data_IF_850570780966
#
_entry.id   IF_850570780966
#
_cell.length_a   1.000
_cell.length_b   1.000
_cell.length_c   1.000
_cell.angle_alpha   90.00
_cell.angle_beta   90.00
_cell.angle_gamma   90.00
#
_symmetry.space_group_name_H-M   'P 1'
#
loop_
_entity.id
_entity.type
_entity.pdbx_description
1 polymer ?
#
# COMPACT_ATOMS: atom_id res chain seq x y z
N UNK A 1 0.51 -28.46 -18.64
CA UNK A 1 2.04 -27.56 -18.25
C UNK A 1 1.66 -27.68 -16.80
N UNK A 2 3.10 -28.21 -16.44
CA UNK A 2 3.18 -27.69 -15.11
C UNK A 2 3.55 -26.76 -14.88
N UNK A 3 2.22 -26.08 -13.45
CA UNK A 3 2.75 -24.45 -13.07
C UNK A 3 4.12 -24.28 -12.39
N UNK A 4 4.73 -22.79 -13.00
CA UNK A 4 6.11 -23.06 -12.19
C UNK A 4 5.82 -22.44 -10.97
N UNK A 5 6.92 -23.46 -10.08
CA UNK A 5 6.12 -23.23 -8.73
C UNK A 5 6.51 -21.63 -8.18
N UNK A 6 7.33 -20.73 -8.78
CA UNK A 6 7.10 -19.19 -8.16
C UNK A 6 5.42 -18.55 -8.47
N UNK A 7 4.97 -18.64 -9.96
CA UNK A 7 3.46 -18.90 -9.97
C UNK A 7 2.64 -19.09 -8.68
N UNK A 8 2.77 -20.57 -8.37
CA UNK A 8 2.44 -21.20 -7.60
C UNK A 8 2.19 -20.89 -6.45
N UNK A 9 3.50 -20.10 -5.77
CA UNK A 9 3.35 -19.75 -3.98
C UNK A 9 2.60 -18.70 -4.01
N UNK A 10 2.62 -18.08 -4.84
CA UNK A 10 1.95 -16.47 -5.56
C UNK A 10 0.72 -16.88 -5.32
N UNK A 11 0.08 -17.43 -6.02
CA UNK A 11 -1.52 -18.13 -6.40
C UNK A 11 -2.04 -18.85 -4.53
N UNK A 12 -1.10 -19.75 -4.40
CA UNK A 12 -1.41 -20.00 -3.25
C UNK A 12 -1.37 -18.81 -1.72
N UNK A 13 -0.60 -18.32 -1.74
CA UNK A 13 -0.70 -17.18 -0.90
C UNK A 13 -0.89 -15.59 -1.22
N UNK A 14 -1.74 -15.54 -1.70
CA UNK A 14 -2.19 -14.29 -2.14
C UNK A 14 -2.25 -13.44 -1.12
N UNK A 15 -1.78 -12.12 -1.41
CA UNK A 15 -2.19 -10.89 0.06
C UNK A 15 -3.67 -10.92 0.16
N UNK A 16 -4.20 -11.28 1.43
CA UNK A 16 -5.39 -11.14 1.55
C UNK A 16 -6.35 -10.26 2.88
N UNK A 17 -4.85 -9.56 3.16
CA UNK A 17 -4.96 -8.18 4.97
C UNK A 17 -4.30 -9.30 6.00
N UNK A 18 -4.59 -10.42 5.86
CA UNK A 18 -4.06 -10.95 6.85
C UNK A 18 -3.07 -11.77 7.33
N UNK A 19 -2.06 -11.99 6.17
CA UNK A 19 -0.63 -12.65 5.81
C UNK A 19 0.22 -11.79 5.58
N UNK A 20 0.48 -10.38 5.54
CA UNK A 20 1.73 -9.89 5.37
C UNK A 20 2.94 -10.39 4.99
N UNK A 21 3.42 -10.51 6.27
CA UNK A 21 4.16 -11.23 6.32
C UNK A 21 5.17 -12.50 5.74
N UNK A 22 3.90 -13.05 5.56
CA UNK A 22 4.23 -14.20 4.33
C UNK A 22 4.35 -14.13 3.35
N UNK A 23 3.26 -13.02 2.85
CA UNK A 23 3.61 -13.06 1.36
C UNK A 23 4.14 -11.91 0.82
N UNK A 24 4.71 -10.86 2.14
CA UNK A 24 5.58 -10.13 1.98
C UNK A 24 7.51 -11.05 1.56
N UNK A 25 7.20 -12.27 2.14
CA UNK A 25 8.40 -13.40 2.01
C UNK A 25 8.65 -14.01 0.74
N UNK A 26 7.49 -14.28 0.90
CA UNK A 26 6.81 -14.97 -0.86
C UNK A 26 7.13 -13.89 -1.90
N UNK A 27 6.81 -12.70 -1.69
CA UNK A 27 6.81 -11.55 -2.67
C UNK A 27 8.55 -11.65 -3.08
N UNK A 28 9.53 -11.29 -1.83
CA UNK A 28 10.54 -11.29 -1.98
C UNK A 28 11.48 -12.81 -2.62
N UNK A 29 11.16 -13.68 -2.88
CA UNK A 29 11.85 -14.82 -3.23
C UNK A 29 11.54 -14.95 -4.67
N UNK A 30 10.24 -14.52 -4.68
CA UNK A 30 9.94 -14.22 -6.23
C UNK A 30 10.77 -12.85 -7.10
N UNK A 31 10.72 -12.29 -6.72
CA UNK A 31 11.67 -10.80 -7.17
C UNK A 31 12.88 -11.64 -6.77
N UNK A 32 13.59 -12.04 -5.95
CA UNK A 32 15.17 -12.05 -6.35
C UNK A 32 15.47 -13.24 -7.39
N UNK A 33 14.48 -14.17 -7.55
CA UNK A 33 14.25 -15.04 -8.69
C UNK A 33 14.63 -13.81 -10.12
N UNK A 34 14.05 -13.13 -9.98
CA UNK A 34 13.79 -12.24 -11.34
C UNK A 34 15.16 -11.11 -11.50
N UNK A 35 15.77 -10.92 -10.35
CA UNK A 35 16.93 -10.24 -9.91
C UNK A 35 16.24 -8.49 -9.87
N UNK A 36 15.08 -8.87 -9.39
CA UNK A 36 14.04 -7.30 -9.23
C UNK A 36 13.94 -6.73 -7.73
N UNK A 37 14.17 -7.57 -6.67
CA UNK A 37 14.23 -7.58 -5.18
C UNK A 37 14.60 -5.93 -4.73
N UNK A 38 15.49 -5.36 -5.20
CA UNK A 38 16.07 -4.18 -5.23
C UNK A 38 14.98 -2.83 -5.43
N UNK A 39 13.73 -2.77 -5.69
CA UNK A 39 13.00 -2.04 -6.56
C UNK A 39 11.85 -1.66 -5.18
N UNK A 40 11.68 -2.87 -3.86
CA UNK A 40 10.98 -2.95 -2.75
C UNK A 40 11.59 -2.18 -1.94
N UNK A 41 13.01 -1.78 -1.97
CA UNK A 41 13.75 -1.30 -0.76
C UNK A 41 14.57 0.25 -1.28
N UNK A 42 14.70 0.51 -2.69
CA UNK A 42 15.40 1.30 -3.25
C UNK A 42 13.93 2.85 -3.67
N UNK A 43 14.40 4.07 -3.12
CA UNK A 43 13.22 4.91 -3.22
C UNK A 43 13.32 5.14 -4.86
N UNK A 44 12.21 5.76 -5.53
CA UNK A 44 12.13 6.36 -6.85
C UNK A 44 13.76 7.15 -7.21
N UNK A 45 13.75 7.18 -7.99
CA UNK A 45 15.43 8.34 -8.48
C UNK A 45 14.55 9.55 -9.06
N UNK A 46 14.56 10.16 -7.69
CA UNK A 46 13.81 11.14 -7.75
C UNK A 46 14.74 12.52 -7.78
N UNK A 47 14.86 13.32 -8.93
CA UNK A 47 15.53 14.73 -9.42
C UNK A 47 17.18 14.28 -10.39
N UNK A 48 16.68 14.78 -11.82
CA UNK A 48 17.85 14.70 -12.41
C UNK A 48 18.87 15.97 -12.43
N UNK A 49 20.28 15.69 -12.30
CA UNK A 49 20.78 17.19 -12.78
C UNK A 49 21.00 17.52 -14.16
N UNK A 50 21.20 18.47 -14.18
CA UNK A 50 21.56 18.68 -15.92
C UNK A 50 22.59 17.88 -16.41
N UNK A 51 22.91 17.18 -17.07
CA UNK A 51 23.70 16.84 -18.02
C UNK A 51 23.31 15.10 -18.08
N UNK A 52 22.95 14.30 -17.80
CA UNK A 52 22.98 13.00 -17.88
C UNK A 52 23.61 12.37 -19.26
N UNK A 53 24.69 11.31 -17.95
CA UNK A 53 25.17 10.24 -19.34
C UNK A 53 24.30 8.95 -19.58
N UNK A 54 24.67 8.45 -20.32
CA UNK A 54 24.18 7.49 -21.04
C UNK A 54 23.58 6.40 -20.14
N UNK A 55 24.91 6.00 -19.46
CA UNK A 55 24.92 4.91 -18.76
C UNK A 55 23.98 5.37 -17.40
N UNK A 56 23.85 6.44 -17.16
CA UNK A 56 22.79 7.01 -15.52
C UNK A 56 21.05 6.59 -16.35
N UNK A 57 20.96 7.21 -17.97
CA UNK A 57 19.59 6.66 -18.64
C UNK A 57 19.23 5.35 -18.73
N UNK A 58 20.22 4.64 -19.33
CA UNK A 58 20.03 3.15 -18.69
C UNK A 58 19.71 3.12 -17.99
N UNK A 59 20.42 2.99 -17.24
CA UNK A 59 19.75 2.08 -15.51
C UNK A 59 18.59 3.30 -15.25
N UNK A 60 18.11 4.40 -15.55
CA UNK A 60 17.08 4.74 -15.09
C UNK A 60 15.83 3.83 -15.86
N UNK A 61 15.77 3.54 -17.27
CA UNK A 61 14.95 2.86 -18.46
C UNK A 61 14.85 1.49 -17.62
N UNK A 62 16.19 1.04 -16.65
CA UNK A 62 16.06 -0.31 -16.36
C UNK A 62 15.03 -0.17 -15.21
N UNK A 63 15.58 0.41 -14.40
CA UNK A 63 14.68 0.60 -13.06
C UNK A 63 12.93 1.22 -13.20
N UNK A 64 12.58 1.68 -14.17
CA UNK A 64 11.35 2.20 -14.66
C UNK A 64 10.25 0.59 -15.01
N UNK A 65 11.60 -0.05 -16.01
CA UNK A 65 10.41 -1.22 -16.31
C UNK A 65 10.94 -2.36 -15.51
N UNK A 66 11.66 -2.64 -14.86
CA UNK A 66 11.48 -3.52 -13.29
C UNK A 66 10.17 -3.18 -12.31
N UNK A 67 10.39 -1.83 -12.28
CA UNK A 67 9.03 -0.99 -11.54
C UNK A 67 7.87 -1.33 -11.61
N UNK A 68 7.75 -1.67 -13.22
CA UNK A 68 6.14 -1.82 -14.07
C UNK A 68 6.00 -3.22 -13.58
N UNK A 69 7.36 -3.91 -13.74
CA UNK A 69 6.89 -5.33 -13.65
C UNK A 69 6.89 -5.88 -12.28
N UNK A 70 7.57 -5.82 -11.00
CA UNK A 70 7.17 -5.32 -9.61
C UNK A 70 6.25 -4.85 -9.37
N UNK A 71 5.82 -4.12 -9.94
CA UNK A 71 3.82 -3.32 -9.60
C UNK A 71 2.86 -4.47 -10.19
N UNK A 72 3.05 -5.12 -11.41
CA UNK A 72 2.06 -6.35 -11.65
C UNK A 72 2.33 -7.23 -10.75
N UNK A 73 3.29 -7.90 -10.46
CA UNK A 73 3.05 -9.30 -9.47
C UNK A 73 2.99 -9.14 -8.39
N UNK A 74 3.00 -7.25 -7.63
CA UNK A 74 2.49 -7.13 -6.43
C UNK A 74 0.86 -7.32 -6.75
N UNK A 75 0.46 -6.67 -7.80
CA UNK A 75 -1.35 -6.95 -7.81
C UNK A 75 -2.09 -8.23 -8.18
N UNK A 76 -0.97 -8.67 -8.98
CA UNK A 76 -1.66 -9.88 -9.52
C UNK A 76 -1.43 -11.07 -8.29
N UNK A 77 -0.44 -10.85 -6.91
CA UNK A 77 -0.21 -11.70 -5.84
C UNK A 77 -1.58 -11.24 -4.88
N UNK A 78 -2.34 -10.60 -4.92
CA UNK A 78 -3.41 -10.33 -4.21
C UNK A 78 -4.75 -10.86 -4.06
N UNK A 79 -5.85 -10.81 -3.45
CA UNK A 79 -6.87 -10.40 -3.67
C UNK A 79 -7.93 -9.67 -4.78
N UNK A 80 -8.27 -10.10 -4.92
CA UNK A 80 -9.17 -8.88 -6.16
C UNK A 80 -9.29 -8.00 -4.91
N UNK A 81 -9.99 -8.13 -3.51
CA UNK A 81 -10.81 -7.13 -2.51
C UNK A 81 -9.63 -6.38 -2.90
N UNK A 82 -8.76 -6.41 -2.21
CA UNK A 82 -6.84 -5.73 -1.99
C UNK A 82 -6.23 -5.08 -2.87
N UNK A 83 -6.57 -5.67 -4.08
CA UNK A 83 -5.86 -5.24 -5.24
C UNK A 83 -6.97 -4.07 -5.52
N UNK A 84 -7.91 -3.62 -5.61
CA UNK A 84 -8.54 -2.79 -6.01
C UNK A 84 -8.55 -1.20 -5.26
N UNK A 85 -8.13 -1.72 -4.24
CA UNK A 85 -7.02 -0.75 -3.29
C UNK A 85 -6.07 -0.55 -3.11
N UNK A 86 -4.77 -0.84 -4.27
CA UNK A 86 -4.13 -0.21 -4.48
C UNK A 86 -3.44 0.09 -6.22
N UNK A 87 -4.70 -0.36 -7.14
CA UNK A 87 -4.71 -0.25 -8.37
C UNK A 87 -4.42 1.07 -9.14
N UNK A 88 -4.52 2.00 -8.30
CA UNK A 88 -4.38 3.26 -8.59
C UNK A 88 -3.23 3.86 -8.17
N UNK A 89 -2.21 3.00 -7.91
CA UNK A 89 -1.01 3.93 -7.05
C UNK A 89 -0.25 3.33 -8.26
N UNK A 90 0.72 4.12 -8.74
CA UNK A 90 1.41 3.68 -10.23
C UNK A 90 3.09 3.20 -9.89
N UNK A 91 3.39 3.40 -8.69
CA UNK A 91 4.47 2.69 -7.96
C UNK A 91 4.72 1.72 -6.98
N UNK A 92 5.70 0.94 -7.05
CA UNK A 92 6.19 -0.02 -5.89
C UNK A 92 6.61 0.16 -4.58
N UNK A 93 7.11 1.83 -4.55
CA UNK A 93 7.51 2.21 -3.48
C UNK A 93 5.78 2.83 -2.88
N UNK A 94 5.59 3.90 -3.47
CA UNK A 94 4.04 4.16 -2.88
C UNK A 94 2.99 3.35 -1.93
N UNK A 95 3.14 1.78 -2.96
CA UNK A 95 2.34 0.58 -2.50
C UNK A 95 2.71 0.63 -1.02
N UNK A 96 3.78 0.12 -1.22
CA UNK A 96 4.86 -0.63 -0.30
C UNK A 96 4.48 0.54 1.20
N UNK A 97 4.60 1.46 0.64
CA UNK A 97 4.40 2.81 2.38
C UNK A 97 3.03 2.62 2.57
N UNK A 98 2.51 2.79 1.37
CA UNK A 98 1.12 2.78 1.99
C UNK A 98 0.31 1.37 2.87
N UNK A 99 0.92 -0.17 2.27
CA UNK A 99 0.99 -1.13 3.18
C UNK A 99 1.67 -1.21 4.75
N UNK A 100 2.44 -0.19 4.44
CA UNK A 100 3.43 0.24 5.90
C UNK A 100 2.57 0.58 6.68
N UNK A 101 2.41 1.63 6.59
CA UNK A 101 1.57 2.86 7.10
C UNK A 101 -0.06 2.26 7.63
N UNK A 102 -0.32 1.26 6.70
CA UNK A 102 -1.59 0.55 7.54
C UNK A 102 -2.11 0.58 8.58
N UNK A 103 -3.17 1.28 9.64
CA UNK A 103 -3.03 0.50 10.78
C UNK A 103 -3.75 -0.64 10.99
N UNK A 104 -4.81 -1.40 9.91
CA UNK A 104 -4.85 -2.71 9.69
C UNK A 104 -3.61 -3.59 9.56
N UNK A 105 -2.59 -3.58 8.97
CA UNK A 105 -1.32 -3.98 8.76
C UNK A 105 -0.78 -4.14 9.58
N UNK A 106 -0.69 -3.42 10.38
CA UNK A 106 0.16 -2.85 11.57
C UNK A 106 -0.33 -4.23 12.86
N UNK A 107 -1.75 -3.73 12.97
CA UNK A 107 -2.61 -4.47 14.27
C UNK A 107 -2.72 -6.36 14.14
N UNK A 108 -2.60 -6.51 12.77
CA UNK A 108 -2.54 -7.98 11.82
C UNK A 108 -0.55 -8.39 12.78
N UNK A 109 -0.04 -7.99 12.58
CA UNK A 109 1.53 -8.13 12.77
C UNK A 109 1.53 -8.38 14.13
N UNK A 110 0.90 -7.47 15.43
CA UNK A 110 1.15 -7.85 16.46
C UNK A 110 -0.23 -8.31 16.87
N UNK A 111 -1.17 -9.06 16.52
CA UNK A 111 -1.84 -10.35 16.57
C UNK A 111 -1.28 -11.27 16.58
N UNK A 112 -0.73 -11.66 15.31
CA UNK A 112 0.66 -12.87 14.92
C UNK A 112 1.74 -13.21 15.71
N UNK A 113 2.16 -11.88 16.45
CA UNK A 113 3.01 -11.97 17.05
C UNK A 113 2.92 -12.09 18.39
N UNK A 114 1.98 -12.17 19.38
CA UNK A 114 0.55 -12.42 20.28
C UNK A 114 0.50 -13.90 20.19
N UNK A 115 -0.02 -14.42 19.22
CA UNK A 115 -0.35 -15.84 19.12
C UNK A 115 1.13 -16.44 19.02
N UNK A 116 1.87 -16.27 18.36
CA UNK A 116 3.39 -16.76 18.49
C UNK A 116 4.10 -17.10 19.96
N UNK A 117 3.65 -15.69 21.08
CA UNK A 117 4.04 -15.93 22.51
C UNK A 117 3.22 -16.76 23.37
N UNK A 118 2.10 -17.41 22.27
CA UNK A 118 0.94 -18.19 23.17
C UNK A 118 0.29 -17.81 24.49
N UNK A 119 0.47 -16.12 24.20
CA UNK A 119 -0.44 -15.58 25.72
C UNK A 119 -1.82 -16.21 25.85
N UNK A 120 -2.63 -17.11 24.98
CA UNK A 120 -3.58 -17.47 24.99
C UNK A 120 -5.12 -16.31 25.33
N UNK A 121 -4.91 -15.54 24.92
CA UNK A 121 -5.56 -14.11 24.87
C UNK A 121 -6.89 -14.96 24.04
N UNK A 122 -8.36 -14.86 24.36
CA UNK A 122 -9.79 -14.46 23.60
C UNK A 122 -9.42 -13.13 22.69
N UNK A 123 -10.62 -13.49 21.95
CA UNK A 123 -10.65 -13.52 20.35
C UNK A 123 -11.74 -11.75 20.98
N UNK A 124 -12.18 -11.59 21.95
CA UNK A 124 -12.88 -10.21 22.73
C UNK A 124 -11.79 -9.70 22.93
N UNK A 125 -10.83 -10.11 23.66
CA UNK A 125 -9.90 -8.99 24.07
C UNK A 125 -9.00 -8.46 22.93
N UNK A 126 -8.58 -9.08 22.50
CA UNK A 126 -7.82 -8.96 21.05
C UNK A 126 -8.58 -7.53 20.34
N UNK A 127 -9.82 -7.70 20.26
CA UNK A 127 -10.70 -6.61 19.30
C UNK A 127 -10.67 -5.31 20.57
N UNK A 128 -10.70 -5.86 21.57
CA UNK A 128 -10.93 -4.34 22.43
C UNK A 128 -9.29 -3.68 22.35
N UNK A 129 -8.25 -4.76 22.58
CA UNK A 129 -7.12 -3.86 22.31
C UNK A 129 -6.76 -3.50 21.31
N UNK A 130 -7.42 -3.87 20.30
CA UNK A 130 -7.46 -3.29 19.13
C UNK A 130 -8.17 -1.88 18.84
N UNK A 131 -9.43 -1.92 19.21
CA UNK A 131 -9.99 -0.82 19.28
C UNK A 131 -9.91 0.25 19.78
N UNK A 132 -9.13 -0.28 21.36
CA UNK A 132 -8.42 1.55 22.10
C UNK A 132 -7.51 1.95 21.72
N UNK A 133 -6.44 0.67 21.02
CA UNK A 133 -4.77 1.21 20.76
C UNK A 133 -4.91 2.36 18.81
N UNK A 134 -6.80 2.34 18.53
CA UNK A 134 -6.83 3.11 17.37
C UNK A 134 -6.45 5.09 17.33
N UNK A 135 -5.83 5.81 16.78
CA UNK A 135 -6.36 6.83 17.08
C UNK A 135 -7.38 7.80 16.67
N UNK A 136 -7.88 8.77 17.46
CA UNK A 136 -9.21 9.50 17.16
C UNK A 136 -9.68 9.77 15.94
N UNK A 137 -8.96 9.70 15.15
CA UNK A 137 -8.99 9.64 13.82
C UNK A 137 -9.81 8.61 13.28
N UNK A 138 -10.00 7.42 13.76
CA UNK A 138 -11.21 6.23 13.58
C UNK A 138 -12.25 6.21 14.33
N UNK A 139 -12.37 6.99 15.09
CA UNK A 139 -13.62 6.91 15.81
C UNK A 139 -14.96 6.84 15.08
N UNK A 140 -15.20 7.40 13.58
CA UNK A 140 -16.33 7.23 12.97
C UNK A 140 -15.89 5.23 12.64
N UNK A 141 -15.38 5.11 12.29
CA UNK A 141 -15.23 3.71 12.32
C UNK A 141 -15.11 2.63 13.63
N UNK A 142 -14.96 3.48 14.89
CA UNK A 142 -15.22 2.30 16.07
C UNK A 142 -16.72 2.43 16.70
N UNK A 143 -17.58 4.01 16.33
CA UNK A 143 -18.67 3.85 16.21
C UNK A 143 -19.54 2.94 15.41
N UNK A 144 -19.34 3.17 13.98
CA UNK A 144 -19.92 2.49 12.94
C UNK A 144 -19.81 0.54 13.25
N UNK A 145 -18.56 0.45 14.15
CA UNK A 145 -18.17 -1.25 14.61
C UNK A 145 -19.25 -1.72 15.44
N UNK A 146 -18.91 -0.89 16.31
CA UNK A 146 -20.16 -0.96 17.92
C UNK A 146 -21.54 -1.18 17.23
N UNK A 147 -22.10 -0.19 16.92
CA UNK A 147 -23.61 -0.49 15.96
C UNK A 147 -23.59 -1.28 15.16
N UNK A 148 -22.91 -2.38 14.25
CA UNK A 148 -23.35 -3.50 13.50
C UNK A 148 -23.15 -4.43 14.39
N UNK A 149 -23.55 -4.61 15.84
CA UNK A 149 -24.02 -5.78 16.27
C UNK A 149 -23.71 -7.40 16.31
N UNK A 150 -22.47 -7.45 15.29
CA UNK A 150 -22.07 -9.12 14.74
C UNK A 150 -21.16 -9.55 15.64
N UNK A 151 -21.10 -10.44 16.14
CA UNK A 151 -19.66 -11.09 16.66
C UNK A 151 -18.93 -11.46 15.80
N UNK A 152 -17.62 -10.80 15.38
CA UNK A 152 -16.48 -10.79 14.43
C UNK A 152 -15.61 -11.34 15.01
N UNK A 153 -14.76 -12.10 14.23
CA UNK A 153 -13.33 -12.39 14.31
C UNK A 153 -12.41 -10.97 14.28
N UNK A 154 -11.13 -11.55 15.35
CA UNK A 154 -10.17 -9.91 14.79
C UNK A 154 -9.38 -10.34 13.66
N UNK A 155 -9.77 -11.16 12.88
CA UNK A 155 -9.46 -10.77 11.49
C UNK A 155 -10.14 -10.19 10.07
N UNK A 156 -11.70 -10.28 11.17
CA UNK A 156 -12.65 -9.63 9.96
C UNK A 156 -12.72 -8.35 10.85
N UNK A 157 -12.30 -7.87 12.21
CA UNK A 157 -11.87 -6.74 12.59
C UNK A 157 -10.74 -5.73 11.76
N UNK A 158 -9.96 -6.46 11.68
CA UNK A 158 -8.62 -6.56 11.11
C UNK A 158 -8.78 -5.60 9.17
N UNK A 159 -9.86 -6.60 8.26
CA UNK A 159 -9.60 -6.85 7.45
C UNK A 159 -10.83 -5.22 6.95
N UNK A 160 -11.78 -5.13 8.10
CA UNK A 160 -12.56 -3.71 7.74
C UNK A 160 -11.84 -2.75 8.11
N UNK A 161 -11.09 -2.52 9.25
CA UNK A 161 -9.87 -1.84 9.40
C UNK A 161 -8.93 -1.37 7.99
N UNK A 162 -8.58 -2.37 7.27
CA UNK A 162 -7.76 -2.02 6.10
C UNK A 162 -8.84 -1.69 4.74
N UNK A 163 -10.15 -1.95 4.84
CA UNK A 163 -10.89 -1.01 4.08
C UNK A 163 -11.07 -0.12 4.37
N UNK A 164 -11.42 0.94 5.68
CA UNK A 164 -11.69 1.52 5.89
C UNK A 164 -10.78 2.76 5.35
N UNK A 165 -9.51 2.28 5.75
CA UNK A 165 -8.42 3.10 5.20
C UNK A 165 -8.15 3.13 3.57
N UNK A 166 -8.61 2.21 3.36
CA UNK A 166 -8.23 2.59 1.43
C UNK A 166 -9.96 3.13 1.19
N UNK A 167 -10.67 3.73 2.24
CA UNK A 167 -11.72 4.63 1.71
C UNK A 167 -11.65 5.84 1.83
N UNK A 168 -10.82 6.03 3.47
CA UNK A 168 -10.74 7.38 3.83
C UNK A 168 -9.44 8.17 3.64
N UNK A 169 -8.40 7.21 2.59
CA UNK A 169 -7.24 7.69 2.06
C UNK A 169 -7.69 7.88 0.16
N UNK A 170 -9.06 7.71 0.30
CA UNK A 170 -9.93 8.05 -1.10
C UNK A 170 -10.01 9.62 -1.33
N UNK A 171 -10.21 10.31 -0.26
CA UNK A 171 -10.39 12.13 0.21
C UNK A 171 -9.34 12.77 -0.24
N UNK A 172 -7.98 12.68 -0.62
CA UNK A 172 -7.12 13.74 -1.00
C UNK A 172 -6.89 13.99 -2.77
N UNK A 173 -7.87 14.44 -3.51
CA UNK A 173 -7.33 15.82 -4.05
C UNK A 173 -7.77 16.90 -4.23
N UNK A 174 -7.25 18.20 -4.17
CA UNK A 174 -7.29 19.55 -4.20
C UNK A 174 -7.89 20.55 -2.75
N UNK A 175 -7.24 20.81 -2.04
CA UNK A 175 -7.08 21.64 -1.23
C UNK A 175 -5.81 22.38 -1.24
N UNK A 176 -5.17 23.08 -2.47
CA UNK A 176 -4.17 24.23 -2.52
C UNK A 176 -5.40 25.40 -3.01
N UNK A 177 -5.24 25.71 -1.64
CA UNK A 177 -5.76 27.20 -2.01
C UNK A 177 -5.25 27.91 -3.52
N UNK A 178 -6.51 28.57 -4.17
CA UNK A 178 -6.46 29.40 -4.91
C UNK A 178 -5.67 30.78 -5.10
N UNK A 179 -4.72 30.60 -5.24
CA UNK A 179 -3.62 32.21 -5.18
C UNK A 179 -4.25 32.30 -6.69
N UNK A 180 -4.93 33.81 -7.00
CA UNK A 180 -5.44 34.32 -8.32
C UNK A 180 -3.60 35.08 -8.67
N UNK A 181 -3.42 34.24 -9.94
CA UNK A 181 -2.99 34.71 -11.16
C UNK A 181 -3.68 35.52 -11.70
N UNK A 182 -3.89 37.39 -11.20
CA UNK A 182 -4.59 38.07 -11.51
C UNK A 182 -4.15 38.04 -13.17
N UNK A 183 -4.91 37.84 -14.30
CA UNK A 183 -4.99 38.94 -15.52
C UNK A 183 -4.34 39.77 -15.73
N UNK A 184 -3.27 40.55 -16.32
CA UNK A 184 -3.17 41.73 -16.61
C UNK A 184 -2.50 41.77 -18.30
N UNK A 185 -3.90 41.60 -19.27
CA UNK A 185 -3.96 42.04 -20.04
C UNK A 185 -4.35 43.61 -20.72
N UNK A 186 -2.67 44.44 -21.09
CA UNK A 186 -3.16 45.88 -21.40
C UNK A 186 -1.52 45.56 -22.48
N UNK A 187 -1.26 45.85 -23.38
CA UNK A 187 -2.53 46.41 -24.57
C UNK A 187 -1.75 46.93 -25.76
N UNK A 188 -1.98 46.98 -27.03
CA UNK A 188 -1.18 47.20 -28.40
C UNK A 188 -1.58 48.81 -28.47
N UNK A 189 -0.37 49.82 -28.21
CA UNK A 189 -0.49 50.90 -29.09
C UNK A 189 0.92 51.19 -29.91
N UNK A 190 0.29 51.48 -30.56
CA UNK A 190 1.85 51.83 -31.56
C UNK A 190 1.90 53.74 -31.94
N UNK A 191 3.49 53.96 -31.99
CA UNK A 191 3.39 55.36 -32.66
C UNK A 191 4.96 55.36 -32.20
N UNK A 192 5.65 54.98 -33.84
CA UNK A 192 6.54 55.89 -34.38
C UNK A 192 7.40 55.37 -35.27
#
# INVERSE_FOLDING_TARGET
MSKNPLTLIMETNKFNGTNYNDWLQNLRIVLDFENQCYVLDKPLPTALPEGFSHEERITLEKWIEDNRKVHSIILTSMTNKIQKQYDRLDDVPSIMLSMKESHGVKMLYLVEKIEDLKAGLDNDTYIDVILQSLPPSYDPFIINYNMNGLEKSIHELINMLVQYEATTHKSAPAVLVGEALTSKAKGKEAEH
#
